data_IF_845711263483
#
_entry.id   IF_845711263483
#
_cell.length_a   1.000
_cell.length_b   1.000
_cell.length_c   1.000
_cell.angle_alpha   90.00
_cell.angle_beta   90.00
_cell.angle_gamma   90.00
#
_symmetry.space_group_name_H-M   'P 1'
#
loop_
_entity.id
_entity.type
_entity.pdbx_description
1 polymer ?
#
# COMPACT_ATOMS: atom_id res chain seq x y z
N UNK A 1 -11.96 7.39 -14.51
CA UNK A 1 -10.60 7.32 -13.83
C UNK A 1 -10.86 7.13 -12.31
N UNK A 2 -10.16 6.11 -11.91
CA UNK A 2 -10.25 5.93 -10.49
C UNK A 2 -9.54 6.98 -9.95
N UNK A 3 -9.62 7.67 -8.64
CA UNK A 3 -9.17 8.52 -7.89
C UNK A 3 -8.31 8.22 -6.89
N UNK A 4 -7.10 8.34 -7.09
CA UNK A 4 -6.08 7.52 -6.00
C UNK A 4 -5.55 8.31 -5.71
N UNK A 5 -5.56 9.66 -6.35
CA UNK A 5 -4.95 10.50 -5.07
C UNK A 5 -5.90 11.16 -4.22
N UNK A 6 -7.31 10.94 -4.56
CA UNK A 6 -8.64 11.63 -3.13
C UNK A 6 -8.18 9.90 -2.16
N UNK A 7 -8.53 8.66 -2.58
CA UNK A 7 -7.68 7.77 -1.85
C UNK A 7 -6.45 7.99 -0.69
N UNK A 8 -5.47 8.24 -1.34
CA UNK A 8 -4.21 8.47 -0.59
C UNK A 8 -4.71 9.55 0.18
N UNK A 9 -5.30 10.99 0.25
CA UNK A 9 -5.42 12.29 0.99
C UNK A 9 -6.47 11.05 1.97
N UNK A 10 -7.36 10.78 2.04
CA UNK A 10 -8.12 9.78 2.62
C UNK A 10 -7.53 9.17 3.68
N UNK A 11 -6.98 7.66 3.12
CA UNK A 11 -5.97 7.49 3.55
C UNK A 11 -4.87 8.07 4.91
N UNK A 12 -4.51 9.54 4.49
CA UNK A 12 -3.63 10.25 4.93
C UNK A 12 -4.27 10.78 6.62
N UNK A 13 -5.27 10.81 6.22
CA UNK A 13 -6.52 11.57 7.40
C UNK A 13 -6.55 10.31 8.49
N UNK A 14 -7.03 9.26 7.76
CA UNK A 14 -7.09 7.73 8.86
C UNK A 14 -5.15 8.27 9.94
N UNK A 15 -4.22 7.83 8.90
CA UNK A 15 -3.22 7.64 9.34
C UNK A 15 -2.70 8.69 10.20
N UNK A 16 -3.05 10.28 10.46
CA UNK A 16 -2.87 11.52 10.84
C UNK A 16 -3.47 10.92 12.86
N UNK A 17 -4.61 9.59 12.65
CA UNK A 17 -5.80 9.87 13.45
C UNK A 17 -5.35 8.46 14.54
N UNK A 18 -4.80 7.38 13.41
CA UNK A 18 -4.15 5.87 13.91
C UNK A 18 -3.25 5.54 13.06
N UNK A 19 -2.21 5.95 13.28
CA UNK A 19 -0.80 5.68 12.51
C UNK A 19 -0.20 4.37 12.15
N UNK A 20 -0.99 2.76 12.57
CA UNK A 20 -1.08 1.72 12.82
C UNK A 20 -2.08 1.63 11.64
N UNK A 21 -3.41 1.77 11.62
CA UNK A 21 -4.30 1.56 10.59
C UNK A 21 -3.83 0.55 9.68
N UNK A 22 -3.64 -0.38 9.67
CA UNK A 22 -3.31 -1.72 8.54
C UNK A 22 -4.38 -1.53 7.48
N UNK A 23 -5.63 -1.26 7.33
CA UNK A 23 -6.00 -1.17 6.37
C UNK A 23 -5.81 0.36 5.37
N UNK A 24 -6.14 1.58 5.71
CA UNK A 24 -5.31 2.34 5.60
C UNK A 24 -3.96 2.32 4.71
N UNK A 25 -2.82 1.70 5.61
CA UNK A 25 -1.66 1.81 4.83
C UNK A 25 -2.07 0.40 3.72
N UNK A 26 -1.99 -0.47 3.90
CA UNK A 26 -2.92 -1.04 2.87
C UNK A 26 -3.41 -0.41 1.44
N UNK A 27 -4.33 0.44 1.65
CA UNK A 27 -5.24 0.87 0.52
C UNK A 27 -4.67 2.32 0.39
N UNK A 28 -3.42 2.57 0.83
CA UNK A 28 -2.51 3.55 0.31
C UNK A 28 -1.64 2.88 -0.78
N UNK A 29 -1.06 2.03 0.24
CA UNK A 29 -0.19 1.45 -0.74
C UNK A 29 -0.33 0.84 -2.51
N UNK A 30 -2.05 0.21 -2.53
CA UNK A 30 -2.63 -0.22 -3.24
C UNK A 30 -2.79 1.59 -4.42
N UNK A 31 -3.24 2.20 -3.68
CA UNK A 31 -3.54 3.43 -4.73
C UNK A 31 -1.82 4.10 -5.33
N UNK A 32 -1.18 4.02 -4.70
CA UNK A 32 0.26 3.72 -5.34
C UNK A 32 0.89 3.38 -6.14
N UNK A 33 0.38 1.76 -5.92
CA UNK A 33 0.64 0.88 -7.11
C UNK A 33 0.05 0.95 -8.26
N UNK A 34 -1.43 1.67 -8.34
CA UNK A 34 -1.97 2.03 -9.31
C UNK A 34 -1.82 3.20 -10.14
N UNK A 35 -0.75 3.91 -9.40
CA UNK A 35 -0.30 4.90 -9.85
C UNK A 35 1.33 5.00 -10.47
N UNK A 36 0.89 4.13 -10.75
CA UNK A 36 2.99 2.84 -10.86
C UNK A 36 3.80 3.54 -9.67
N UNK A 37 3.66 4.17 -8.77
CA UNK A 37 4.61 4.47 -7.81
C UNK A 37 5.17 3.32 -7.00
N UNK A 38 5.67 2.75 -7.57
CA UNK A 38 6.00 1.26 -7.02
C UNK A 38 7.15 0.96 -5.48
N UNK A 39 8.08 1.90 -5.58
CA UNK A 39 9.00 2.74 -3.78
C UNK A 39 7.64 2.70 -3.09
N UNK A 40 7.08 3.97 -3.25
CA UNK A 40 5.61 4.29 -2.26
C UNK A 40 4.54 2.79 -1.71
N UNK A 41 4.25 2.31 -2.67
CA UNK A 41 3.54 1.17 -2.85
C UNK A 41 4.10 -0.02 -1.37
N UNK A 42 5.52 -0.32 -1.86
CA UNK A 42 5.97 -1.38 -1.08
C UNK A 42 6.35 -0.51 0.14
N UNK A 43 6.40 0.55 0.30
CA UNK A 43 6.87 1.26 1.72
C UNK A 43 5.31 0.98 2.89
N UNK A 44 4.31 1.58 1.90
CA UNK A 44 3.18 1.55 2.73
C UNK A 44 2.86 0.02 3.25
N UNK A 45 3.19 -1.14 2.01
CA UNK A 45 2.69 -2.32 2.55
C UNK A 45 3.81 -3.11 3.62
N UNK A 46 4.92 -2.53 3.71
CA UNK A 46 5.66 -2.81 4.66
C UNK A 46 5.30 -2.48 5.91
N UNK A 47 4.89 -1.39 6.11
CA UNK A 47 4.43 -0.92 7.16
C UNK A 47 2.98 -1.60 8.03
N UNK A 48 2.21 -2.12 7.03
CA UNK A 48 1.07 -2.34 7.29
C UNK A 48 1.77 -3.86 7.55
N UNK A 49 2.36 -4.19 7.33
CA UNK A 49 2.77 -5.65 7.74
C UNK A 49 3.57 -5.69 9.02
N UNK A 50 4.45 -4.73 9.21
CA UNK A 50 4.59 -4.25 10.67
C UNK A 50 4.03 -3.74 11.72
N UNK A 51 2.79 -3.70 11.24
CA UNK A 51 1.69 -3.79 12.47
C UNK A 51 1.14 -4.79 12.12
N UNK A 52 0.75 -5.66 11.61
CA UNK A 52 0.33 -6.72 11.28
C UNK A 52 1.05 -8.14 10.39
N UNK A 53 1.84 -8.77 10.89
CA UNK A 53 2.42 -9.69 10.41
C UNK A 53 1.28 -10.59 9.72
N UNK A 54 0.37 -11.12 10.29
CA UNK A 54 -0.70 -11.71 9.84
C UNK A 54 -1.06 -11.63 9.16
N UNK A 55 -1.20 -10.64 8.57
CA UNK A 55 -2.14 -10.01 7.30
C UNK A 55 -1.49 -10.98 6.12
N UNK A 56 -2.33 -11.42 5.49
CA UNK A 56 -1.87 -12.68 4.66
C UNK A 56 -2.04 -11.84 3.20
N UNK A 57 -2.83 -10.55 3.11
CA UNK A 57 -3.51 -9.72 1.55
C UNK A 57 -1.94 -8.40 1.74
N UNK A 58 -1.63 -8.09 2.69
CA UNK A 58 -0.19 -7.46 2.80
C UNK A 58 0.87 -8.23 1.71
N UNK A 59 1.29 -9.48 1.93
CA UNK A 59 2.05 -10.31 1.91
C UNK A 59 1.67 -10.98 0.58
N UNK A 60 0.51 -10.99 0.05
CA UNK A 60 0.08 -10.83 -1.49
C UNK A 60 0.15 -9.52 -2.41
N UNK A 61 -0.06 -8.60 -2.14
CA UNK A 61 0.48 -7.03 -2.22
C UNK A 61 1.52 -7.07 -2.90
N UNK A 62 2.64 -7.58 -1.75
CA UNK A 62 4.26 -7.57 -1.98
C UNK A 62 4.75 -8.09 -3.07
N UNK A 63 4.03 -9.32 -3.00
CA UNK A 63 4.42 -10.60 -4.26
C UNK A 63 3.87 -10.16 -5.65
N UNK A 64 2.72 -9.22 -5.62
CA UNK A 64 2.59 -8.94 -7.33
C UNK A 64 3.50 -7.54 -7.24
N UNK A 65 4.23 -6.84 -5.89
CA UNK A 65 4.87 -5.71 -6.79
C UNK A 65 6.01 -5.85 -6.75
N UNK A 66 6.69 -7.68 -6.17
CA UNK A 66 7.87 -8.21 -7.11
C UNK A 66 7.61 -8.82 -8.17
N UNK A 67 6.65 -9.18 -8.49
CA UNK A 67 6.53 -9.82 -10.15
C UNK A 67 6.61 -8.80 -11.10
N UNK A 68 5.86 -7.67 -10.56
CA UNK A 68 5.55 -6.25 -11.79
C UNK A 68 7.14 -5.91 -12.21
N UNK A 69 8.11 -5.74 -11.07
CA UNK A 69 9.07 -4.94 -11.00
C UNK A 69 9.94 -6.17 -11.84
N UNK A 70 9.92 -7.80 -11.39
CA UNK A 70 10.78 -8.39 -12.05
C UNK A 70 10.58 -8.72 -13.79
N UNK A 71 9.16 -7.96 -14.10
CA UNK A 71 8.42 -8.11 -15.33
C UNK A 71 9.36 -7.13 -16.16
N UNK A 72 9.50 -6.04 -15.76
CA UNK A 72 9.36 -4.35 -16.32
C UNK A 72 11.55 -4.18 -16.32
N UNK A 73 12.31 -5.44 -16.27
CA UNK A 73 13.83 -5.03 -16.55
C UNK A 73 13.94 -6.01 -17.33
#
# INVERSE_FOLDING_TARGET
KADYTGAITFCDRILALDEKNTLALMRKGSAYYALNNLPEARKNWQLALKTDPGNRDVKKFLNLLDRKTKRGG
#
